data_IF_299759216919
#
_entry.id   IF_299759216919
#
_cell.length_a   1.000
_cell.length_b   1.000
_cell.length_c   1.000
_cell.angle_alpha   90.00
_cell.angle_beta   90.00
_cell.angle_gamma   90.00
#
_symmetry.space_group_name_H-M   'P 1'
#
loop_
_entity.id
_entity.type
_entity.pdbx_description
1 polymer ?
#
# COMPACT_ATOMS: atom_id res chain seq x y z
N UNK A 1 -15.48 -36.68 41.92
CA UNK A 1 -14.22 -36.07 42.09
C UNK A 1 -13.73 -35.71 40.66
N UNK A 2 -13.95 -36.47 39.73
CA UNK A 2 -13.58 -36.70 38.25
C UNK A 2 -14.39 -35.65 37.48
N UNK A 3 -16.29 -35.85 37.54
CA UNK A 3 -17.01 -34.92 37.14
C UNK A 3 -16.94 -33.63 37.38
N UNK A 4 -16.10 -32.51 38.66
CA UNK A 4 -15.80 -31.75 38.73
C UNK A 4 -14.61 -30.68 38.47
N UNK A 5 -13.65 -31.43 38.04
CA UNK A 5 -12.08 -31.51 37.44
C UNK A 5 -12.85 -31.30 35.72
N UNK A 6 -13.99 -32.16 35.34
CA UNK A 6 -13.70 -32.42 33.79
C UNK A 6 -14.81 -30.74 33.52
N UNK A 7 -15.63 -30.63 34.67
CA UNK A 7 -16.67 -29.55 34.41
C UNK A 7 -16.00 -28.16 34.48
N UNK A 8 -14.41 -27.97 35.42
CA UNK A 8 -13.93 -26.90 35.70
C UNK A 8 -12.77 -26.67 34.13
N UNK A 9 -12.46 -27.82 33.82
CA UNK A 9 -11.30 -27.55 32.63
C UNK A 9 -12.77 -27.42 31.27
N UNK A 10 -13.57 -27.96 30.86
CA UNK A 10 -14.66 -27.55 30.04
C UNK A 10 -14.91 -25.50 30.36
N UNK A 11 -14.89 -25.69 31.44
CA UNK A 11 -15.74 -23.78 31.61
C UNK A 11 -14.14 -23.20 31.48
N UNK A 12 -13.06 -23.22 32.08
CA UNK A 12 -12.01 -22.97 31.62
C UNK A 12 -11.59 -22.75 30.09
N UNK A 13 -12.19 -23.95 29.15
CA UNK A 13 -11.61 -24.25 27.54
C UNK A 13 -12.76 -23.25 27.14
N UNK A 14 -13.82 -22.89 27.57
CA UNK A 14 -14.94 -21.95 26.98
C UNK A 14 -14.55 -20.82 26.77
N UNK A 15 -14.44 -20.65 28.24
CA UNK A 15 -13.83 -19.02 28.37
C UNK A 15 -12.32 -18.84 27.54
N UNK A 16 -11.24 -19.16 27.49
CA UNK A 16 -10.45 -19.37 26.35
C UNK A 16 -10.81 -19.04 25.08
N UNK A 17 -11.73 -19.63 24.59
CA UNK A 17 -12.25 -19.35 23.36
C UNK A 17 -13.44 -18.63 23.03
N UNK A 18 -13.89 -18.33 24.12
CA UNK A 18 -14.39 -16.68 23.99
C UNK A 18 -13.48 -15.55 23.92
N UNK A 19 -12.36 -15.66 24.74
CA UNK A 19 -11.29 -14.23 24.42
C UNK A 19 -11.27 -14.47 22.95
N UNK A 20 -10.48 -15.47 22.99
CA UNK A 20 -10.06 -15.50 21.17
C UNK A 20 -11.07 -14.99 20.30
N UNK A 21 -12.26 -15.56 20.47
CA UNK A 21 -12.97 -14.84 19.33
C UNK A 21 -13.26 -12.99 19.47
N UNK A 22 -13.34 -12.47 20.95
CA UNK A 22 -13.39 -11.11 21.16
C UNK A 22 -12.28 -10.66 20.59
N UNK A 23 -10.52 -11.08 20.53
CA UNK A 23 -9.76 -10.43 19.97
C UNK A 23 -9.44 -10.29 18.75
N UNK A 24 -10.38 -11.65 18.10
CA UNK A 24 -10.58 -11.49 16.40
C UNK A 24 -11.10 -11.04 15.12
N UNK A 25 -12.18 -10.48 16.35
CA UNK A 25 -13.29 -9.05 16.06
C UNK A 25 -12.53 -8.00 15.98
N UNK A 26 -11.45 -7.16 15.31
CA UNK A 26 -11.10 -6.23 15.49
C UNK A 26 -12.13 -5.37 14.47
N UNK A 27 -12.02 -4.03 15.22
CA UNK A 27 -13.24 -3.05 13.87
C UNK A 27 -12.09 -3.01 12.78
N UNK A 28 -13.10 -3.27 11.97
CA UNK A 28 -12.24 -2.62 10.08
C UNK A 28 -12.02 -1.47 10.62
N UNK A 29 -10.96 -0.97 10.11
CA UNK A 29 -10.63 0.51 9.76
C UNK A 29 -11.33 1.04 8.97
N UNK A 30 -12.32 2.04 9.06
CA UNK A 30 -12.78 2.43 8.11
C UNK A 30 -11.86 3.67 6.86
N UNK A 31 -11.69 3.18 5.88
CA UNK A 31 -10.85 3.51 4.53
C UNK A 31 -11.19 4.39 4.22
N UNK A 32 -10.73 5.86 3.56
CA UNK A 32 -11.32 7.07 3.22
C UNK A 32 -10.62 7.35 1.55
N UNK A 33 -11.32 7.50 0.58
CA UNK A 33 -11.19 8.00 -0.48
C UNK A 33 -10.34 9.24 -1.09
N UNK A 34 -9.09 9.02 -1.44
CA UNK A 34 -8.43 10.35 -1.58
C UNK A 34 -7.67 9.99 -3.08
N UNK A 35 -7.79 11.43 -3.42
CA UNK A 35 -7.36 11.65 -5.02
C UNK A 35 -5.73 12.50 -5.00
N UNK A 36 -4.81 12.22 -6.18
CA UNK A 36 -4.02 13.22 -6.66
C UNK A 36 -4.07 13.04 -8.13
N UNK A 37 -2.85 14.04 -8.35
CA UNK A 37 -2.70 14.07 -10.11
C UNK A 37 -1.31 14.73 -10.07
N UNK A 38 -0.69 14.00 -10.94
CA UNK A 38 0.14 14.24 -11.40
C UNK A 38 0.39 14.84 -12.90
N UNK A 39 1.31 15.74 -13.03
CA UNK A 39 1.54 16.41 -14.39
C UNK A 39 2.57 16.69 -14.96
N UNK A 40 3.82 15.79 -14.17
CA UNK A 40 4.83 15.86 -14.79
C UNK A 40 5.69 14.94 -15.20
N UNK A 41 4.78 13.72 -15.22
CA UNK A 41 5.17 12.47 -15.64
C UNK A 41 4.36 11.85 -16.90
N UNK A 42 5.16 11.46 -18.08
CA UNK A 42 4.64 11.05 -19.81
C UNK A 42 3.96 11.49 -19.79
N UNK A 43 4.11 13.29 -19.95
CA UNK A 43 3.68 14.49 -21.17
C UNK A 43 2.29 14.09 -20.93
N UNK A 44 1.89 13.56 -19.54
CA UNK A 44 -0.01 13.40 -19.63
C UNK A 44 -0.37 13.48 -18.08
N UNK A 45 -1.68 13.56 -17.95
CA UNK A 45 -2.02 13.71 -16.58
C UNK A 45 -2.05 12.60 -16.23
N UNK A 46 -1.39 12.05 -14.70
CA UNK A 46 -1.89 10.69 -13.91
C UNK A 46 -2.77 10.99 -13.17
N UNK A 47 -4.10 10.20 -13.06
CA UNK A 47 -4.47 10.53 -11.88
C UNK A 47 -4.49 9.39 -10.96
N UNK A 48 -4.11 8.95 -9.73
CA UNK A 48 -3.83 8.26 -8.46
C UNK A 48 -5.62 8.41 -7.62
N UNK A 49 -5.89 7.47 -7.57
CA UNK A 49 -7.08 7.19 -6.51
C UNK A 49 -6.67 6.05 -5.56
N UNK A 50 -6.63 6.39 -4.56
CA UNK A 50 -6.54 5.35 -2.95
C UNK A 50 -7.37 5.07 -2.48
N UNK A 51 -7.48 3.83 -1.47
CA UNK A 51 -7.93 4.12 -0.14
C UNK A 51 -7.28 3.80 1.11
N UNK A 52 -7.30 4.86 2.07
CA UNK A 52 -6.27 4.34 3.12
C UNK A 52 -6.99 5.41 4.27
N UNK A 53 -6.23 4.87 5.58
CA UNK A 53 -6.81 5.18 6.73
C UNK A 53 -6.50 6.55 6.88
N UNK A 54 -5.61 7.57 6.48
CA UNK A 54 -5.52 8.71 6.87
C UNK A 54 -4.99 9.45 5.09
N UNK A 55 -4.72 10.79 5.30
CA UNK A 55 -4.38 11.32 4.57
C UNK A 55 -2.95 11.74 4.57
N UNK A 56 -1.91 11.54 5.74
CA UNK A 56 -1.11 11.30 6.18
C UNK A 56 -0.26 10.08 5.58
N UNK A 57 -0.97 8.96 5.81
CA UNK A 57 -0.76 7.78 5.05
C UNK A 57 -0.87 7.86 3.32
N UNK A 58 -1.93 8.58 3.30
CA UNK A 58 -1.96 8.13 1.87
C UNK A 58 -1.16 9.41 1.10
N UNK A 59 -0.67 10.57 1.54
CA UNK A 59 0.49 11.72 0.96
C UNK A 59 2.09 10.71 1.34
N UNK A 60 2.10 9.99 1.89
CA UNK A 60 3.18 9.27 2.14
C UNK A 60 3.61 8.20 1.35
N UNK A 61 2.67 7.53 0.66
CA UNK A 61 2.67 6.39 0.06
C UNK A 61 2.70 7.34 -1.75
N UNK A 62 1.94 8.39 -1.75
CA UNK A 62 2.15 9.44 -3.34
C UNK A 62 3.09 9.68 -3.56
N UNK A 63 4.13 10.14 -2.33
CA UNK A 63 5.36 10.66 -2.13
C UNK A 63 6.50 9.46 -3.08
N UNK A 64 6.52 8.33 -2.27
CA UNK A 64 6.90 7.23 -3.20
C UNK A 64 6.57 6.65 -4.14
N UNK A 65 5.59 6.90 -4.67
CA UNK A 65 4.79 6.61 -5.92
C UNK A 65 5.59 7.58 -7.08
N UNK A 66 5.20 8.62 -6.70
CA UNK A 66 5.74 9.52 -7.39
C UNK A 66 7.19 9.80 -7.68
N UNK A 67 8.16 9.02 -7.10
CA UNK A 67 9.07 9.49 -7.18
C UNK A 67 9.96 8.20 -8.48
N UNK A 68 8.74 6.84 -7.68
CA UNK A 68 8.92 6.19 -8.58
C UNK A 68 8.76 6.11 -10.37
N UNK A 69 7.54 7.03 -10.21
CA UNK A 69 7.07 7.07 -11.51
C UNK A 69 7.93 8.03 -12.22
N UNK A 70 8.74 9.47 -11.71
CA UNK A 70 9.72 10.11 -12.25
C UNK A 70 10.70 9.08 -12.63
N UNK A 71 11.37 8.32 -11.98
CA UNK A 71 12.36 7.43 -12.31
C UNK A 71 11.88 6.64 -13.77
N UNK A 72 10.72 6.20 -13.54
CA UNK A 72 10.31 5.54 -15.04
C UNK A 72 10.10 6.56 -16.29
N UNK A 73 9.66 7.58 -16.00
CA UNK A 73 9.29 8.55 -17.61
C UNK A 73 11.04 8.66 -18.01
N UNK A 74 12.19 8.85 -17.09
CA UNK A 74 13.30 9.04 -17.46
C UNK A 74 13.55 8.09 -18.48
N UNK A 75 13.35 6.38 -17.99
CA UNK A 75 13.85 5.69 -18.28
C UNK A 75 13.05 5.13 -19.61
N UNK A 76 12.12 5.57 -19.65
CA UNK A 76 10.90 5.46 -21.37
C UNK A 76 10.89 6.54 -22.16
N UNK A 77 11.71 7.72 -21.60
CA UNK A 77 11.62 8.78 -22.46
C UNK A 77 12.92 8.53 -23.90
N UNK A 78 11.89 9.15 -24.65
CA UNK A 78 12.50 9.03 -26.62
C UNK A 78 13.16 10.67 -26.80
N UNK A 79 12.37 11.29 -25.66
CA UNK A 79 13.15 12.73 -26.64
C UNK A 79 14.21 13.16 -25.82
N UNK A 80 14.53 13.31 -24.41
CA UNK A 80 15.43 13.78 -23.61
C UNK A 80 16.04 13.09 -22.80
N UNK A 81 17.58 13.61 -22.69
CA UNK A 81 18.61 13.08 -21.63
C UNK A 81 18.64 13.23 -20.59
N UNK A 82 18.55 12.57 -19.67
CA UNK A 82 18.77 12.57 -18.37
C UNK A 82 20.16 12.18 -17.48
N UNK A 83 21.08 13.07 -16.99
CA UNK A 83 22.68 12.53 -16.20
C UNK A 83 22.36 11.78 -15.84
N UNK A 84 23.30 10.77 -16.10
CA UNK A 84 23.26 9.35 -15.26
C UNK A 84 22.45 8.38 -15.89
N UNK A 85 21.75 8.68 -16.70
CA UNK A 85 20.42 7.98 -16.85
C UNK A 85 20.53 7.40 -18.50
N UNK A 86 20.86 5.88 -18.32
CA UNK A 86 20.55 5.11 -20.12
C UNK A 86 19.31 5.10 -19.98
N UNK A 87 18.50 5.58 -21.10
CA UNK A 87 16.83 5.31 -21.36
C UNK A 87 16.82 5.38 -23.06
N UNK A 88 15.34 4.75 -23.08
CA UNK A 88 15.32 4.62 -24.62
C UNK A 88 15.79 5.45 -25.22
N UNK A 89 15.57 7.12 -25.18
CA UNK A 89 16.66 7.64 -26.37
C UNK A 89 17.72 7.80 -26.28
N UNK A 90 18.69 7.19 -25.73
CA UNK A 90 20.34 6.65 -25.20
C UNK A 90 20.13 5.30 -26.45
N UNK A 91 19.62 4.65 -26.45
CA UNK A 91 19.16 3.16 -26.91
C UNK A 91 19.16 3.41 -28.66
N UNK A 92 17.96 4.23 -28.92
CA UNK A 92 17.80 4.99 -29.98
C UNK A 92 18.74 5.27 -31.13
N UNK A 93 19.36 6.22 -30.36
CA UNK A 93 20.67 7.30 -30.39
C UNK A 93 22.01 6.22 -30.68
N UNK A 94 21.59 5.43 -30.17
CA UNK A 94 22.88 4.58 -30.57
C UNK A 94 22.81 3.44 -31.68
N UNK A 95 21.09 3.40 -32.08
CA UNK A 95 20.92 2.14 -32.73
C UNK A 95 21.74 2.21 -34.18
#
# INVERSE_FOLDING_TARGET
>A
MKSRITRMTAALLAAVLSLSLLVACKPKKELTRYTTIFYDVFDTVTQVIAYCESEEEFNTQMQALHQDLIAYNQLYDIYNDYDGVVNVKTINDNA
#
